data_IF_741000822724
#
_entry.id   IF_741000822724
#
_cell.length_a   1.000
_cell.length_b   1.000
_cell.length_c   1.000
_cell.angle_alpha   90.00
_cell.angle_beta   90.00
_cell.angle_gamma   90.00
#
_symmetry.space_group_name_H-M   'P 1'
#
loop_
_entity.id
_entity.type
_entity.pdbx_description
1 polymer ?
#
# COMPACT_ATOMS: atom_id res chain seq x y z
N UNK A 1 -54.52 3.37 -15.26
CA UNK A 1 -55.73 2.56 -14.91
C UNK A 1 -55.96 3.47 -13.02
N UNK A 2 -57.51 3.41 -13.28
CA UNK A 2 -57.99 4.69 -12.27
C UNK A 2 -58.19 4.03 -10.96
N UNK A 3 -57.49 4.27 -9.57
CA UNK A 3 -57.77 3.53 -8.34
C UNK A 3 -58.78 4.49 -8.16
N UNK A 4 -59.88 3.59 -6.87
CA UNK A 4 -61.00 3.66 -6.70
C UNK A 4 -60.90 4.31 -5.01
N UNK A 5 -62.16 4.98 -5.37
CA UNK A 5 -62.41 5.97 -3.77
C UNK A 5 -61.93 5.11 -2.06
N UNK A 6 -62.23 4.29 -2.14
CA UNK A 6 -61.96 3.43 -0.74
C UNK A 6 -60.58 3.21 -0.36
N UNK A 7 -59.51 4.08 -1.59
CA UNK A 7 -58.14 4.15 -0.98
C UNK A 7 -57.84 5.60 -0.06
N UNK A 8 -59.03 6.47 -0.41
CA UNK A 8 -58.95 8.00 0.09
C UNK A 8 -59.13 8.11 1.59
N UNK A 9 -60.13 7.07 2.03
CA UNK A 9 -60.56 6.89 3.32
C UNK A 9 -59.44 6.00 4.27
N UNK A 10 -58.66 5.41 3.84
CA UNK A 10 -57.00 4.87 5.11
C UNK A 10 -56.63 5.68 4.91
N UNK A 11 -56.21 6.80 4.01
CA UNK A 11 -54.88 7.62 4.04
C UNK A 11 -55.37 8.77 5.49
N UNK A 12 -56.76 9.35 5.12
CA UNK A 12 -57.25 10.55 5.90
C UNK A 12 -56.99 9.92 7.98
N UNK A 13 -57.54 8.70 7.76
CA UNK A 13 -57.62 8.06 9.46
C UNK A 13 -56.22 7.64 9.65
N UNK A 14 -55.09 8.03 9.55
CA UNK A 14 -53.65 7.91 9.30
C UNK A 14 -53.49 8.96 9.57
N UNK A 15 -53.77 10.23 9.55
CA UNK A 15 -53.56 11.48 9.42
C UNK A 15 -53.69 12.25 10.48
N UNK A 16 -55.04 11.47 10.66
CA UNK A 16 -55.36 12.59 12.15
C UNK A 16 -55.26 11.69 13.47
N UNK A 17 -54.56 10.49 13.62
CA UNK A 17 -54.36 9.39 14.95
C UNK A 17 -52.53 10.46 15.00
N UNK A 18 -52.00 10.79 14.44
CA UNK A 18 -50.92 11.24 14.43
C UNK A 18 -50.41 12.75 14.67
N UNK A 19 -51.80 13.67 14.36
CA UNK A 19 -51.87 15.04 15.23
C UNK A 19 -52.31 15.24 16.42
N UNK A 20 -53.04 14.37 17.09
CA UNK A 20 -53.70 13.97 18.23
C UNK A 20 -52.52 13.71 19.09
N UNK A 21 -51.71 12.38 18.98
CA UNK A 21 -50.06 11.85 19.09
C UNK A 21 -49.18 13.14 19.83
N UNK A 22 -49.27 14.15 19.36
CA UNK A 22 -48.48 15.27 19.16
C UNK A 22 -48.85 16.25 20.36
N UNK A 23 -50.18 16.47 20.47
CA UNK A 23 -50.45 17.15 21.56
C UNK A 23 -50.12 17.13 23.10
N UNK A 24 -49.74 15.42 23.52
CA UNK A 24 -49.88 14.74 24.72
C UNK A 24 -48.49 14.54 25.12
N UNK A 25 -47.40 14.82 24.55
CA UNK A 25 -45.92 14.68 24.65
C UNK A 25 -45.30 16.01 25.66
N UNK A 26 -45.69 16.11 26.82
CA UNK A 26 -44.70 17.59 27.47
C UNK A 26 -44.74 17.23 28.40
N UNK A 27 -43.87 15.90 28.81
CA UNK A 27 -42.65 16.01 30.01
C UNK A 27 -41.67 14.83 29.74
N UNK A 28 -40.32 15.59 30.07
CA UNK A 28 -39.27 14.79 30.23
C UNK A 28 -38.79 13.39 29.39
N UNK A 29 -38.04 13.36 28.69
CA UNK A 29 -36.73 11.99 28.56
C UNK A 29 -37.28 11.16 27.28
N UNK A 30 -37.08 11.95 26.16
CA UNK A 30 -37.36 11.09 24.60
C UNK A 30 -36.99 11.90 23.56
N UNK A 31 -35.73 12.72 23.65
CA UNK A 31 -34.94 13.53 22.67
C UNK A 31 -34.08 13.50 22.02
N UNK A 32 -33.64 11.99 21.96
CA UNK A 32 -32.36 12.03 21.01
C UNK A 32 -33.06 10.49 20.05
N UNK A 33 -34.09 10.42 19.86
CA UNK A 33 -34.33 9.13 18.81
C UNK A 33 -35.57 9.64 17.79
N UNK A 34 -35.76 10.66 18.32
CA UNK A 34 -37.12 11.40 17.34
C UNK A 34 -36.27 12.08 15.92
N UNK A 35 -34.84 12.71 16.13
CA UNK A 35 -34.15 13.64 14.96
C UNK A 35 -34.01 12.52 13.74
N UNK A 36 -33.38 11.22 14.21
CA UNK A 36 -32.71 10.82 13.45
C UNK A 36 -34.03 9.74 12.17
N UNK A 37 -35.53 9.93 12.33
CA UNK A 37 -36.07 9.51 11.52
C UNK A 37 -37.20 10.76 10.70
N UNK A 38 -37.07 12.05 11.30
CA UNK A 38 -37.55 13.34 10.36
C UNK A 38 -36.24 13.46 9.41
N UNK A 39 -34.84 13.75 9.57
CA UNK A 39 -34.49 13.31 8.04
C UNK A 39 -34.74 12.56 7.21
N UNK A 40 -35.55 11.23 7.42
CA UNK A 40 -35.20 10.53 6.46
C UNK A 40 -36.49 10.56 5.44
N UNK A 41 -37.72 11.57 5.47
CA UNK A 41 -38.62 11.31 4.96
C UNK A 41 -38.74 12.70 4.16
N UNK A 42 -38.05 13.77 4.18
CA UNK A 42 -37.92 14.84 3.13
C UNK A 42 -36.76 14.58 2.14
N UNK A 43 -36.27 13.44 2.26
CA UNK A 43 -35.23 12.63 0.98
C UNK A 43 -35.92 12.39 0.02
N UNK A 44 -37.25 12.77 -0.42
CA UNK A 44 -37.27 12.02 -2.08
C UNK A 44 -38.38 13.29 -3.19
N UNK A 45 -37.50 14.37 -2.95
CA UNK A 45 -37.37 15.07 -4.72
C UNK A 45 -36.21 15.37 -5.08
N UNK A 46 -36.32 15.54 -6.46
CA UNK A 46 -35.39 16.23 -6.91
C UNK A 46 -33.34 15.80 -7.63
N UNK A 47 -33.76 15.39 -8.56
CA UNK A 47 -32.25 14.81 -9.42
C UNK A 47 -31.38 13.52 -9.14
N UNK A 48 -32.40 12.28 -9.35
CA UNK A 48 -31.91 11.27 -9.50
C UNK A 48 -33.13 10.24 -10.93
N UNK A 49 -32.25 10.22 -11.61
CA UNK A 49 -32.92 9.56 -12.39
C UNK A 49 -32.30 7.71 -12.31
N UNK A 50 -32.88 7.22 -11.41
CA UNK A 50 -33.27 5.73 -11.63
C UNK A 50 -33.98 5.18 -12.73
N UNK A 51 -33.06 4.59 -13.77
CA UNK A 51 -34.01 3.91 -15.17
C UNK A 51 -34.51 2.03 -14.50
N UNK A 52 -35.59 2.20 -14.31
CA UNK A 52 -35.41 0.68 -14.30
C UNK A 52 -36.20 -0.17 -15.78
N UNK A 53 -34.77 -0.84 -16.59
CA UNK A 53 -35.56 -1.55 -17.53
C UNK A 53 -35.93 -2.46 -16.95
N UNK A 54 -37.06 -3.12 -17.93
CA UNK A 54 -37.97 -3.85 -17.56
C UNK A 54 -37.77 -5.14 -18.89
N UNK A 55 -36.86 -6.51 -17.95
CA UNK A 55 -36.61 -7.37 -18.60
C UNK A 55 -35.29 -8.29 -17.51
N UNK A 56 -36.05 -9.69 -16.98
CA UNK A 56 -35.60 -11.03 -15.85
C UNK A 56 -34.55 -10.56 -14.85
N UNK A 57 -34.21 -11.03 -14.12
CA UNK A 57 -33.54 -10.53 -13.20
C UNK A 57 -31.96 -10.95 -13.21
N UNK A 58 -30.99 -9.94 -13.81
CA UNK A 58 -29.91 -9.96 -13.87
C UNK A 58 -29.06 -9.65 -12.61
N UNK A 59 -27.72 -10.00 -12.06
CA UNK A 59 -27.26 -9.81 -10.91
C UNK A 59 -27.26 -7.77 -10.72
N UNK A 60 -28.24 -7.10 -9.92
CA UNK A 60 -28.44 -5.99 -9.79
C UNK A 60 -26.70 -5.19 -10.14
N UNK A 61 -26.80 -4.37 -11.24
CA UNK A 61 -26.17 -3.13 -11.68
C UNK A 61 -26.16 -1.94 -11.26
N UNK A 62 -25.47 -1.48 -10.43
CA UNK A 62 -25.24 -0.14 -9.93
C UNK A 62 -24.77 1.29 -10.82
N UNK A 63 -25.39 2.00 -11.40
CA UNK A 63 -24.94 3.10 -12.03
C UNK A 63 -25.00 4.64 -11.52
N UNK A 64 -24.33 5.20 -11.18
CA UNK A 64 -23.87 6.48 -10.78
C UNK A 64 -22.87 7.47 -11.42
N UNK A 65 -23.58 9.05 -12.06
CA UNK A 65 -23.26 10.02 -12.41
C UNK A 65 -23.12 11.05 -11.81
N UNK A 66 -21.76 11.80 -11.71
CA UNK A 66 -21.60 13.07 -10.81
C UNK A 66 -21.29 14.00 -11.76
N UNK A 67 -22.03 15.11 -11.83
CA UNK A 67 -21.29 16.24 -12.60
C UNK A 67 -21.36 17.12 -11.60
N UNK A 68 -20.71 18.39 -12.01
CA UNK A 68 -20.26 19.67 -10.58
C UNK A 68 -21.43 20.51 -11.50
N UNK A 69 -22.46 21.39 -10.50
CA UNK A 69 -23.08 22.56 -10.44
C UNK A 69 -24.11 22.20 -9.04
N UNK A 70 -24.42 21.34 -8.59
CA UNK A 70 -25.62 21.40 -7.84
C UNK A 70 -24.94 21.42 -5.95
N UNK A 71 -25.78 21.80 -5.00
CA UNK A 71 -25.46 22.20 -3.78
C UNK A 71 -25.95 21.44 -2.57
N UNK A 72 -24.28 21.23 -1.66
CA UNK A 72 -24.70 20.27 -0.95
C UNK A 72 -23.80 20.82 0.50
N UNK A 73 -24.46 21.42 1.45
CA UNK A 73 -24.24 22.11 2.17
C UNK A 73 -23.80 21.94 3.86
N UNK A 74 -23.59 20.28 3.73
CA UNK A 74 -23.24 19.47 4.46
C UNK A 74 -22.48 19.29 5.49
N UNK A 75 -21.11 19.68 5.14
CA UNK A 75 -19.90 19.62 5.98
C UNK A 75 -18.75 20.57 6.06
N UNK A 76 -19.10 21.78 6.42
CA UNK A 76 -18.08 23.00 6.62
C UNK A 76 -17.01 22.76 7.97
N UNK A 77 -17.13 21.86 8.26
CA UNK A 77 -15.91 21.25 9.64
C UNK A 77 -14.70 20.46 8.90
N UNK A 78 -14.74 20.06 7.63
CA UNK A 78 -13.65 19.67 7.15
C UNK A 78 -13.29 20.56 6.10
N UNK A 79 -11.88 20.22 6.33
CA UNK A 79 -10.86 20.55 5.50
C UNK A 79 -10.96 19.53 4.19
N UNK A 80 -10.47 19.84 3.06
CA UNK A 80 -10.63 19.20 2.42
C UNK A 80 -11.88 18.21 1.94
N UNK A 81 -12.41 18.46 0.77
CA UNK A 81 -13.77 17.16 -0.05
C UNK A 81 -13.61 15.97 -0.78
N UNK A 82 -14.05 15.11 -0.61
CA UNK A 82 -13.91 13.94 -1.09
C UNK A 82 -15.37 13.06 -1.81
N UNK A 83 -15.40 12.37 -2.87
CA UNK A 83 -16.63 11.82 -3.14
C UNK A 83 -16.95 11.16 -2.13
N UNK A 84 -16.94 10.30 -1.06
CA UNK A 84 -16.65 9.51 -0.37
C UNK A 84 -17.41 10.31 0.96
N UNK A 85 -16.74 11.33 0.95
CA UNK A 85 -17.00 12.38 1.89
C UNK A 85 -18.71 12.09 1.75
N UNK A 86 -19.29 13.13 0.61
CA UNK A 86 -20.12 13.10 0.79
C UNK A 86 -21.54 12.47 -0.44
N UNK A 87 -20.70 10.72 -0.90
CA UNK A 87 -21.45 9.60 -0.89
C UNK A 87 -21.16 9.07 -0.89
N UNK A 88 -21.02 7.70 0.38
CA UNK A 88 -19.90 7.06 0.48
C UNK A 88 -19.90 5.50 -0.46
N UNK A 89 -21.12 5.61 -0.81
CA UNK A 89 -21.26 4.76 -2.50
C UNK A 89 -20.41 4.62 -3.65
N UNK A 90 -19.85 5.54 -3.52
CA UNK A 90 -18.36 6.41 -4.66
C UNK A 90 -17.57 5.66 -3.81
N UNK A 91 -16.44 5.19 -4.93
CA UNK A 91 -15.37 4.48 -4.54
C UNK A 91 -14.61 5.50 -5.58
N UNK A 92 -12.75 5.37 -5.85
CA UNK A 92 -11.94 5.27 -6.28
C UNK A 92 -10.95 5.05 -7.33
N UNK A 93 -10.08 5.29 -8.16
CA UNK A 93 -9.67 4.90 -8.87
C UNK A 93 -8.68 3.69 -8.48
N UNK A 94 -8.86 2.32 -8.66
CA UNK A 94 -8.43 1.04 -8.61
C UNK A 94 -6.75 1.58 -8.60
N UNK A 95 -5.80 0.97 -7.33
CA UNK A 95 -4.79 1.40 -7.21
C UNK A 95 -4.30 3.36 -7.81
N UNK A 96 -5.11 3.82 -7.73
CA UNK A 96 -4.90 5.42 -8.09
C UNK A 96 -4.47 5.09 -9.92
N UNK A 97 -4.50 4.10 -10.55
CA UNK A 97 -4.28 4.50 -12.09
C UNK A 97 -5.23 4.88 -13.10
N UNK A 98 -5.05 5.90 -14.17
CA UNK A 98 -6.02 5.93 -14.98
C UNK A 98 -5.26 6.60 -16.18
N UNK A 99 -6.04 5.62 -17.03
CA UNK A 99 -5.58 5.49 -18.24
C UNK A 99 -6.79 6.50 -19.05
N UNK A 100 -5.70 7.32 -19.94
CA UNK A 100 -7.07 8.67 -20.37
C UNK A 100 -6.32 8.78 -21.77
N UNK A 101 -6.87 9.40 -22.80
CA UNK A 101 -6.86 10.22 -24.28
C UNK A 101 -7.09 11.39 -24.31
N UNK A 102 -6.32 12.01 -25.40
CA UNK A 102 -6.46 13.18 -25.68
C UNK A 102 -7.46 13.69 -27.02
N UNK A 103 -8.37 14.37 -27.25
CA UNK A 103 -9.18 14.35 -28.03
C UNK A 103 -8.46 16.19 -28.62
N UNK A 104 -8.44 16.72 -29.57
CA UNK A 104 -7.66 17.93 -30.17
C UNK A 104 -8.94 18.50 -30.96
N UNK A 105 -9.93 17.68 -30.84
CA UNK A 105 -11.34 17.83 -32.02
C UNK A 105 -12.09 19.27 -30.95
N UNK A 106 -12.14 20.36 -31.83
CA UNK A 106 -12.73 21.56 -30.99
C UNK A 106 -11.49 22.48 -30.46
N UNK A 107 -10.50 22.54 -30.34
CA UNK A 107 -9.26 23.22 -29.63
C UNK A 107 -9.40 24.94 -30.54
N UNK A 108 -9.21 26.04 -29.56
CA UNK A 108 -8.96 26.81 -30.11
C UNK A 108 -7.53 27.64 -29.86
N UNK A 109 -6.76 27.55 -30.79
CA UNK A 109 -5.29 28.06 -31.81
C UNK A 109 -5.09 28.91 -30.43
N UNK A 110 -5.77 30.43 -30.06
CA UNK A 110 -5.50 31.56 -29.55
C UNK A 110 -5.53 30.55 -27.75
N UNK A 111 -6.14 29.62 -27.34
CA UNK A 111 -6.10 29.41 -26.17
C UNK A 111 -4.96 28.50 -25.98
N UNK A 112 -4.72 27.52 -26.79
CA UNK A 112 -3.32 26.54 -26.82
C UNK A 112 -3.13 26.18 -28.20
N UNK A 113 -1.52 26.67 -28.48
CA UNK A 113 -1.44 26.94 -29.92
C UNK A 113 -1.30 25.81 -30.75
N UNK A 114 -0.88 24.32 -30.25
CA UNK A 114 -1.02 23.28 -30.75
C UNK A 114 -1.46 22.40 -29.88
N UNK A 115 -2.15 20.99 -30.71
CA UNK A 115 -2.21 19.95 -29.59
C UNK A 115 -1.13 19.03 -28.72
N UNK A 116 0.48 19.30 -28.96
CA UNK A 116 1.51 19.09 -28.14
C UNK A 116 1.58 20.76 -27.17
N UNK A 117 0.68 22.07 -27.35
CA UNK A 117 1.01 22.88 -26.57
C UNK A 117 0.21 22.34 -25.18
N UNK A 118 -1.33 21.83 -25.79
CA UNK A 118 -2.33 21.10 -24.77
C UNK A 118 -1.79 20.09 -24.03
N UNK A 119 -0.93 19.19 -24.56
CA UNK A 119 -0.60 18.02 -23.75
C UNK A 119 0.24 18.47 -23.12
N UNK A 120 1.36 19.06 -22.95
CA UNK A 120 2.54 19.63 -22.31
C UNK A 120 1.54 20.50 -21.26
N UNK A 121 0.77 21.31 -21.16
CA UNK A 121 -0.23 21.69 -20.15
C UNK A 121 -1.25 20.58 -19.47
N UNK A 122 -1.61 19.62 -19.73
CA UNK A 122 -2.06 18.60 -19.27
C UNK A 122 -1.17 17.61 -18.38
N UNK A 123 0.34 17.67 -18.88
CA UNK A 123 1.18 16.49 -18.50
C UNK A 123 1.67 17.34 -17.42
N UNK A 124 2.21 18.57 -17.50
CA UNK A 124 2.32 19.50 -16.23
C UNK A 124 1.88 19.35 -15.28
N UNK A 125 -0.09 19.41 -15.13
CA UNK A 125 -0.61 19.36 -14.45
C UNK A 125 -0.72 17.57 -13.26
N UNK A 126 -0.70 16.99 -14.42
CA UNK A 126 -0.67 15.31 -14.02
C UNK A 126 0.72 15.12 -13.27
N UNK A 127 1.34 15.68 -13.82
CA UNK A 127 2.93 15.62 -12.95
C UNK A 127 2.73 16.03 -11.41
N UNK A 128 2.12 17.33 -10.94
CA UNK A 128 1.95 17.97 -10.06
C UNK A 128 1.11 16.39 -8.83
N UNK A 129 -0.18 16.30 -9.20
CA UNK A 129 -1.01 15.67 -8.54
C UNK A 129 0.04 14.23 -8.20
N UNK A 130 0.85 13.51 -9.07
CA UNK A 130 1.33 12.67 -8.90
C UNK A 130 2.84 12.59 -8.72
N UNK A 131 3.35 14.04 -8.11
CA UNK A 131 4.36 14.22 -7.32
C UNK A 131 3.73 14.57 -5.79
N UNK A 132 2.69 14.17 -5.56
CA UNK A 132 2.30 14.73 -3.74
C UNK A 132 1.06 13.07 -3.50
N UNK A 133 0.97 12.51 -4.55
CA UNK A 133 -0.09 11.47 -3.99
C UNK A 133 0.41 10.33 -4.95
N UNK A 134 0.04 8.72 -4.50
CA UNK A 134 0.14 7.71 -5.45
C UNK A 134 -1.40 7.13 -6.56
N UNK A 135 -0.99 8.55 -7.30
CA UNK A 135 -1.46 8.26 -8.50
C UNK A 135 -1.07 8.46 -9.87
N UNK A 136 -0.71 7.51 -10.36
CA UNK A 136 -0.63 7.44 -11.99
C UNK A 136 -1.42 7.25 -13.56
N UNK A 137 -0.94 8.66 -14.25
CA UNK A 137 -1.84 8.70 -15.13
C UNK A 137 -0.90 8.11 -17.13
N UNK A 138 -1.73 7.09 -17.35
CA UNK A 138 -0.96 6.31 -18.35
C UNK A 138 -2.37 7.30 -19.71
N UNK A 139 -1.35 7.52 -20.67
CA UNK A 139 -2.07 8.01 -22.08
C UNK A 139 -1.70 7.03 -23.24
N UNK A 140 -2.59 7.07 -23.89
CA UNK A 140 -3.14 5.85 -24.29
C UNK A 140 -3.31 6.53 -25.91
N UNK A 141 -2.88 7.90 -26.10
CA UNK A 141 -2.71 8.07 -27.86
C UNK A 141 -3.85 9.27 -27.58
N UNK A 142 -4.03 9.89 -29.15
CA UNK A 142 -4.93 10.80 -29.10
C UNK A 142 -6.39 9.90 -29.81
N UNK A 143 -7.36 10.65 -29.38
CA UNK A 143 -8.68 10.24 -30.10
C UNK A 143 -9.41 11.21 -31.02
N UNK A 144 -10.44 11.16 -31.77
CA UNK A 144 -11.36 11.85 -31.77
C UNK A 144 -12.88 12.09 -31.25
N UNK A 145 -13.06 11.27 -30.14
CA UNK A 145 -14.32 11.02 -29.51
C UNK A 145 -14.17 12.28 -28.52
N UNK A 146 -15.18 13.01 -28.56
CA UNK A 146 -14.81 14.09 -27.68
C UNK A 146 -15.63 13.93 -26.03
N UNK A 147 -15.14 14.73 -25.05
CA UNK A 147 -15.29 14.32 -23.85
C UNK A 147 -16.85 14.09 -23.49
N UNK A 148 -16.86 13.17 -22.89
CA UNK A 148 -18.47 12.63 -22.60
C UNK A 148 -19.24 13.49 -21.09
N UNK A 149 -19.44 14.56 -21.29
CA UNK A 149 -19.64 15.89 -19.93
C UNK A 149 -21.56 15.70 -19.81
N UNK A 150 -21.76 15.57 -19.15
CA UNK A 150 -23.35 15.81 -18.89
C UNK A 150 -24.49 14.61 -19.28
N UNK A 151 -25.57 14.78 -19.31
CA UNK A 151 -26.79 14.36 -19.66
C UNK A 151 -26.28 14.41 -21.71
N UNK A 152 -25.25 14.11 -21.82
CA UNK A 152 -24.72 13.84 -23.57
C UNK A 152 -25.04 12.04 -23.62
N UNK A 153 -25.61 11.72 -24.96
CA UNK A 153 -25.69 10.98 -25.37
C UNK A 153 -24.57 9.86 -25.93
N UNK A 154 -23.54 10.58 -25.90
CA UNK A 154 -22.11 9.81 -25.82
C UNK A 154 -21.72 9.08 -24.62
N UNK A 155 -22.38 9.71 -23.61
CA UNK A 155 -21.75 8.91 -21.84
C UNK A 155 -21.57 7.38 -22.45
N UNK A 156 -20.41 7.25 -21.06
CA UNK A 156 -20.50 5.28 -20.95
C UNK A 156 -18.97 4.76 -22.22
N UNK A 157 -18.45 5.96 -23.02
CA UNK A 157 -18.09 4.82 -24.05
C UNK A 157 -16.79 4.20 -23.34
N UNK A 158 -16.49 3.77 -22.31
CA UNK A 158 -15.43 3.71 -21.45
C UNK A 158 -13.99 4.37 -21.85
N UNK A 159 -14.50 5.34 -22.12
CA UNK A 159 -12.45 6.13 -22.13
C UNK A 159 -12.96 7.62 -21.41
N UNK A 160 -11.74 7.15 -20.89
CA UNK A 160 -11.69 8.66 -20.09
C UNK A 160 -10.86 9.38 -21.04
N UNK A 161 -11.45 10.45 -21.79
CA UNK A 161 -11.16 11.64 -22.70
C UNK A 161 -10.91 12.97 -21.92
N UNK A 162 -9.66 13.99 -21.86
CA UNK A 162 -9.49 15.14 -21.69
C UNK A 162 -9.53 15.72 -23.22
N UNK A 163 -10.28 16.49 -23.44
CA UNK A 163 -10.71 17.57 -24.28
C UNK A 163 -11.29 18.93 -24.37
N UNK A 164 -12.03 19.41 -25.70
CA UNK A 164 -12.13 20.55 -25.89
C UNK A 164 -13.79 20.60 -26.32
N UNK A 165 -14.49 21.14 -25.26
CA UNK A 165 -16.17 21.74 -25.48
C UNK A 165 -16.34 23.13 -25.50
N UNK A 166 -17.92 23.41 -25.21
CA UNK A 166 -18.33 24.74 -25.30
C UNK A 166 -18.92 24.58 -24.21
N UNK A 167 -18.84 25.79 -23.39
CA UNK A 167 -19.92 25.67 -22.34
C UNK A 167 -20.38 27.50 -21.99
N UNK A 168 -21.47 28.02 -21.42
CA UNK A 168 -22.16 28.78 -21.95
C UNK A 168 -21.46 30.22 -19.97
N UNK A 169 -21.56 31.35 -20.30
CA UNK A 169 -21.12 31.86 -19.03
C UNK A 169 -19.40 32.16 -19.18
N UNK A 170 -18.67 32.02 -18.03
CA UNK A 170 -17.67 31.66 -17.77
C UNK A 170 -16.86 30.34 -17.15
N UNK A 171 -17.53 29.82 -17.82
CA UNK A 171 -17.14 28.34 -16.95
C UNK A 171 -15.69 27.83 -17.55
N UNK A 172 -14.98 28.14 -17.36
CA UNK A 172 -13.75 27.31 -18.28
C UNK A 172 -13.41 25.98 -18.12
N UNK A 173 -13.94 25.05 -17.72
CA UNK A 173 -13.99 23.52 -17.51
C UNK A 173 -14.89 22.73 -17.22
N UNK A 174 -14.88 21.43 -17.08
CA UNK A 174 -16.08 20.57 -16.55
C UNK A 174 -15.05 19.00 -16.58
N UNK A 175 -15.31 18.40 -15.33
CA UNK A 175 -14.87 17.06 -15.09
C UNK A 175 -16.33 15.94 -15.00
N UNK A 176 -16.36 15.32 -15.68
CA UNK A 176 -17.55 13.96 -15.10
C UNK A 176 -16.91 13.00 -14.93
N UNK A 177 -17.57 12.08 -13.73
CA UNK A 177 -17.21 11.09 -13.46
C UNK A 177 -17.98 10.08 -13.04
N UNK A 178 -17.97 8.88 -13.14
CA UNK A 178 -18.94 7.58 -13.33
C UNK A 178 -18.56 6.80 -12.81
N UNK A 179 -19.59 6.00 -12.00
CA UNK A 179 -19.69 4.27 -11.54
C UNK A 179 -19.99 3.43 -11.64
N UNK A 180 -19.20 2.48 -11.91
CA UNK A 180 -20.86 1.40 -12.43
C UNK A 180 -20.05 -0.30 -11.66
N UNK A 181 -20.49 -1.09 -11.02
CA UNK A 181 -20.35 -2.18 -10.53
C UNK A 181 -21.85 -3.15 -9.66
N UNK A 182 -21.08 -3.80 -8.79
CA UNK A 182 -22.30 -4.72 -8.01
C UNK A 182 -21.75 -4.77 -6.83
N UNK A 183 -20.60 -4.09 -6.27
CA UNK A 183 -20.37 -3.97 -5.22
C UNK A 183 -19.90 -2.98 -4.31
N UNK A 184 -20.52 -2.11 -3.04
CA UNK A 184 -20.17 -0.91 -2.66
C UNK A 184 -18.46 -1.22 -1.66
N UNK A 185 -17.97 0.12 -2.01
CA UNK A 185 -17.78 1.51 -3.09
C UNK A 185 -17.60 1.28 -4.31
N UNK A 186 -19.09 1.11 -5.31
CA UNK A 186 -18.38 1.09 -6.65
C UNK A 186 -17.35 1.87 -7.39
N UNK A 187 -16.39 1.12 -7.92
CA UNK A 187 -14.88 2.02 -8.75
C UNK A 187 -15.44 2.86 -10.16
N UNK A 188 -14.92 4.20 -10.36
CA UNK A 188 -14.98 4.40 -11.20
C UNK A 188 -14.89 3.93 -12.53
N UNK A 189 -15.61 3.71 -13.33
CA UNK A 189 -15.30 3.07 -14.59
C UNK A 189 -15.05 4.37 -15.80
N UNK A 190 -15.25 5.68 -15.75
CA UNK A 190 -15.37 6.87 -16.61
C UNK A 190 -15.06 8.08 -16.34
N UNK A 191 -13.92 8.79 -16.58
CA UNK A 191 -14.04 9.96 -16.22
C UNK A 191 -13.55 11.04 -17.41
N UNK A 192 -14.19 11.95 -17.78
CA UNK A 192 -13.69 13.07 -18.77
C UNK A 192 -13.71 14.49 -18.13
N UNK A 193 -13.12 15.12 -18.81
CA UNK A 193 -12.44 16.41 -18.95
C UNK A 193 -12.34 17.20 -19.62
N UNK A 194 -13.73 18.30 -20.18
CA UNK A 194 -14.25 19.18 -20.94
C UNK A 194 -13.40 20.45 -21.12
N UNK A 195 -12.42 20.92 -21.59
CA UNK A 195 -11.90 22.61 -21.65
C UNK A 195 -12.96 23.38 -22.57
N UNK A 196 -12.93 24.68 -21.85
CA UNK A 196 -13.75 25.52 -22.82
C UNK A 196 -12.63 25.76 -23.88
N UNK A 197 -13.84 26.02 -25.00
CA UNK A 197 -12.86 26.54 -26.30
C UNK A 197 -12.77 27.84 -26.90
N UNK A 198 -13.30 28.49 -25.94
CA UNK A 198 -13.75 30.36 -26.55
C UNK A 198 -13.91 30.63 -24.59
N UNK A 199 -13.31 30.26 -23.66
CA UNK A 199 -13.00 31.49 -22.66
C UNK A 199 -12.15 30.80 -22.16
N UNK A 200 -10.83 30.21 -21.95
CA UNK A 200 -10.09 29.71 -20.69
C UNK A 200 -8.49 30.67 -20.76
N UNK A 201 -8.99 31.45 -19.65
CA UNK A 201 -7.51 32.26 -19.55
C UNK A 201 -6.47 32.36 -18.69
N UNK A 202 -6.46 30.70 -18.29
CA UNK A 202 -5.70 30.15 -17.49
C UNK A 202 -6.34 28.82 -17.49
N UNK A 203 -5.10 27.89 -18.51
CA UNK A 203 -5.87 26.91 -19.30
C UNK A 203 -5.00 25.98 -18.16
N UNK A 204 -3.64 25.88 -17.70
CA UNK A 204 -3.19 25.34 -16.51
C UNK A 204 -3.42 25.42 -15.41
N UNK A 205 -4.23 26.40 -14.71
CA UNK A 205 -4.66 26.42 -13.21
C UNK A 205 -6.20 25.83 -13.64
N UNK A 206 -6.78 25.41 -15.22
CA UNK A 206 -8.27 24.88 -15.17
C UNK A 206 -8.09 23.55 -15.61
N UNK A 207 -6.93 22.79 -15.63
CA UNK A 207 -6.62 21.75 -15.67
C UNK A 207 -6.25 21.01 -14.64
N UNK A 208 -5.43 21.48 -14.02
CA UNK A 208 -5.05 21.58 -11.99
C UNK A 208 -6.59 21.08 -11.45
N UNK A 209 -7.10 21.97 -11.50
CA UNK A 209 -8.48 21.65 -10.92
C UNK A 209 -9.42 20.76 -11.02
N UNK A 210 -9.75 20.45 -13.01
CA UNK A 210 -10.37 19.84 -13.37
C UNK A 210 -9.64 18.14 -12.97
N UNK A 211 -8.42 18.53 -12.81
CA UNK A 211 -7.99 16.75 -12.53
C UNK A 211 -8.03 16.47 -11.28
N UNK A 212 -8.17 17.28 -10.02
CA UNK A 212 -8.86 16.91 -8.51
C UNK A 212 -10.13 16.81 -8.77
N UNK A 213 -11.08 16.94 -9.86
CA UNK A 213 -12.57 15.79 -9.33
C UNK A 213 -12.10 14.68 -10.41
N UNK A 214 -11.08 14.37 -11.19
CA UNK A 214 -11.33 13.30 -12.03
C UNK A 214 -10.70 12.33 -11.00
N UNK A 215 -9.48 12.73 -9.85
CA UNK A 215 -9.14 12.29 -8.97
C UNK A 215 -10.14 11.94 -7.73
N UNK A 216 -11.43 12.27 -8.01
CA UNK A 216 -12.49 12.12 -6.95
C UNK A 216 -12.14 13.55 -5.58
N UNK A 217 -11.65 14.14 -5.75
CA UNK A 217 -11.92 16.00 -4.77
C UNK A 217 -13.54 16.49 -5.35
N UNK A 218 -13.69 16.85 -4.45
CA UNK A 218 -15.17 18.15 -4.41
C UNK A 218 -14.31 19.62 -4.17
N UNK A 219 -15.17 20.39 -4.66
CA UNK A 219 -14.50 21.91 -4.08
C UNK A 219 -14.26 21.92 -3.07
N UNK A 220 -13.29 22.74 -2.20
CA UNK A 220 -12.84 23.03 -1.02
C UNK A 220 -13.57 24.01 -0.54
N UNK A 221 -13.63 24.24 0.60
CA UNK A 221 -14.22 25.16 1.38
C UNK A 221 -13.18 26.12 1.74
N UNK A 222 -11.42 26.20 1.29
CA UNK A 222 -10.41 26.68 1.43
C UNK A 222 -10.19 27.13 0.43
N UNK A 223 -10.76 29.12 0.21
CA UNK A 223 -9.99 29.70 -0.65
C UNK A 223 -9.32 29.66 -1.44
N UNK A 224 -7.85 29.56 -0.89
CA UNK A 224 -6.37 29.42 -0.80
C UNK A 224 -5.86 27.82 -1.63
N UNK A 225 -7.54 27.27 -1.76
CA UNK A 225 -6.92 25.55 -2.29
C UNK A 225 -7.43 25.57 -3.46
N UNK A 226 -6.48 25.03 -4.66
CA UNK A 226 -6.75 24.45 -6.19
C UNK A 226 -8.40 24.43 -6.40
N UNK A 227 -9.03 23.59 -5.25
CA UNK A 227 -10.18 22.81 -5.60
C UNK A 227 -11.15 23.67 -4.91
N UNK A 228 -10.60 25.25 -4.97
CA UNK A 228 -11.83 26.21 -4.55
C UNK A 228 -12.95 26.42 -5.32
N UNK A 229 -14.21 26.20 -5.46
CA UNK A 229 -15.39 26.69 -5.37
C UNK A 229 -16.81 26.74 -4.90
N UNK A 230 -17.70 27.22 -5.70
CA UNK A 230 -19.08 27.11 -5.18
C UNK A 230 -19.47 26.19 -5.04
N UNK A 231 -20.63 25.76 -3.45
CA UNK A 231 -21.27 26.96 -2.62
C UNK A 231 -20.16 26.99 -1.72
N UNK A 232 -19.30 26.31 -1.30
CA UNK A 232 -18.39 26.79 0.39
C UNK A 232 -17.17 27.87 0.29
N UNK A 233 -16.42 28.35 -1.16
CA UNK A 233 -15.54 28.85 -1.51
C UNK A 233 -15.80 29.35 -2.69
N UNK A 234 -14.58 30.58 -3.34
CA UNK A 234 -14.44 31.50 -4.41
C UNK A 234 -13.73 30.84 -5.49
N UNK A 235 -14.15 30.56 -6.48
CA UNK A 235 -13.00 30.14 -7.70
C UNK A 235 -11.96 30.99 -7.49
N UNK A 236 -10.62 30.28 -7.87
CA UNK A 236 -8.94 31.14 -8.00
C UNK A 236 -8.63 30.68 -9.29
N UNK A 237 -7.20 31.39 -9.24
CA UNK A 237 -6.72 31.28 -10.48
C UNK A 237 -5.07 30.46 -10.12
N UNK A 238 -5.21 29.92 -9.46
CA UNK A 238 -3.95 29.25 -8.48
C UNK A 238 -3.49 27.88 -9.26
N UNK A 239 -2.14 27.71 -10.06
CA UNK A 239 -1.75 26.84 -11.51
C UNK A 239 -0.35 25.76 -9.96
N UNK A 240 -0.38 25.96 -8.86
CA UNK A 240 0.00 25.05 -7.98
C UNK A 240 -0.43 24.29 -6.81
N UNK A 241 -0.51 23.14 -6.64
CA UNK A 241 -1.19 22.73 -5.57
C UNK A 241 -0.74 23.14 -4.01
N UNK A 242 -1.67 23.29 -2.86
CA UNK A 242 -1.84 23.74 -2.11
C UNK A 242 -2.21 22.60 -0.71
N UNK A 243 -1.68 22.95 0.08
CA UNK A 243 -1.88 21.96 1.24
C UNK A 243 -2.66 21.07 1.34
N UNK A 244 -4.30 22.22 1.03
CA UNK A 244 -5.32 21.31 1.30
C UNK A 244 -5.63 20.18 0.12
N UNK A 245 -5.00 20.70 -1.32
CA UNK A 245 -5.30 20.06 -2.40
C UNK A 245 -4.55 18.61 -1.96
N UNK A 246 -3.39 18.89 -1.78
CA UNK A 246 -2.00 17.14 -1.22
C UNK A 246 -2.82 16.63 -0.34
N UNK A 247 -3.48 17.41 0.70
CA UNK A 247 -4.34 16.33 1.74
C UNK A 247 -5.15 15.93 1.52
N UNK A 248 -6.19 16.00 0.58
CA UNK A 248 -7.23 15.51 -0.08
C UNK A 248 -6.56 14.41 -1.11
N UNK A 249 -5.43 14.69 -1.99
CA UNK A 249 -5.00 13.69 -2.54
C UNK A 249 -4.60 12.74 -1.69
N UNK A 250 -3.69 13.08 -0.82
CA UNK A 250 -3.16 11.60 0.12
C UNK A 250 -4.21 11.05 0.73
N UNK A 251 -5.27 12.07 1.47
CA UNK A 251 -6.46 10.88 2.28
C UNK A 251 -7.14 9.77 1.04
N UNK A 252 -6.97 10.02 -0.19
CA UNK A 252 -7.64 8.35 -1.13
C UNK A 252 -6.31 8.08 -1.61
N UNK A 253 -5.13 8.38 -2.22
CA UNK A 253 -4.36 7.36 -2.78
C UNK A 253 -2.92 7.64 -1.86
N UNK A 254 -3.04 7.76 -0.86
CA UNK A 254 -1.74 8.27 0.00
C UNK A 254 -0.35 8.59 -0.20
N UNK A 255 0.40 9.34 0.13
CA UNK A 255 1.54 9.89 0.14
C UNK A 255 2.69 8.99 -0.89
N UNK A 256 3.21 9.44 -1.97
CA UNK A 256 4.29 8.52 -2.83
C UNK A 256 5.10 8.09 -1.99
N UNK A 257 5.41 6.81 -2.46
CA UNK A 257 6.34 6.26 -1.76
C UNK A 257 7.68 6.57 -1.96
N UNK A 258 8.44 6.85 -0.51
CA UNK A 258 10.06 7.14 -0.39
C UNK A 258 10.62 6.46 -1.40
N UNK A 259 11.23 7.05 -2.56
CA UNK A 259 12.37 6.55 -3.43
C UNK A 259 13.40 5.82 -3.07
N UNK A 260 14.00 6.73 -1.39
CA UNK A 260 14.78 6.11 -0.82
C UNK A 260 14.54 6.21 1.07
N UNK A 261 15.02 4.70 0.66
CA UNK A 261 14.46 4.09 2.08
C UNK A 261 15.40 3.56 3.27
N UNK A 262 15.67 3.67 4.49
CA UNK A 262 16.25 3.55 5.74
C UNK A 262 15.84 2.76 5.98
N UNK A 263 16.68 2.05 6.24
CA UNK A 263 17.10 0.43 7.05
C UNK A 263 18.15 0.84 7.85
N UNK A 264 17.58 1.16 9.58
CA UNK A 264 18.44 1.48 10.97
C UNK A 264 18.12 0.19 11.71
N UNK A 265 19.27 0.21 13.37
CA UNK A 265 19.09 -0.50 14.25
C UNK A 265 20.44 0.10 15.15
N UNK A 266 20.52 -1.19 15.91
CA UNK A 266 21.60 -1.50 16.47
C UNK A 266 22.04 -2.86 16.77
N UNK A 267 23.30 -3.19 16.40
CA UNK A 267 23.83 -4.26 16.92
C UNK A 267 25.19 -4.28 18.02
N UNK A 268 24.60 -5.08 18.72
CA UNK A 268 25.18 -4.69 19.99
C UNK A 268 25.03 -6.50 21.21
N UNK A 269 25.90 -6.72 22.26
CA UNK A 269 25.27 -7.82 22.75
C UNK A 269 24.19 -7.84 23.31
N UNK A 270 23.56 -9.45 23.09
CA UNK A 270 21.79 -9.56 23.39
C UNK A 270 21.64 -9.71 24.95
N UNK A 271 22.79 -9.36 25.65
CA UNK A 271 22.48 -8.99 27.19
C UNK A 271 22.30 -7.02 27.11
N UNK A 272 23.15 -6.36 26.22
CA UNK A 272 22.62 -4.89 26.30
C UNK A 272 23.03 -4.31 24.79
N UNK A 273 21.59 -4.47 24.13
CA UNK A 273 22.04 -3.72 22.76
C UNK A 273 22.64 -2.28 22.65
N UNK A 274 22.54 -1.75 23.87
CA UNK A 274 23.25 -0.35 23.95
C UNK A 274 24.79 -0.02 23.88
N UNK A 275 25.55 -1.48 23.95
CA UNK A 275 26.99 -1.57 24.35
C UNK A 275 27.31 -1.48 22.31
N UNK A 276 28.29 -0.78 22.24
CA UNK A 276 28.92 -0.51 20.43
C UNK A 276 29.46 -2.37 20.71
N UNK A 277 29.85 -2.98 19.64
CA UNK A 277 30.69 -4.14 19.62
C UNK A 277 31.60 -3.32 18.45
N UNK A 278 32.97 -3.31 19.17
CA UNK A 278 34.23 -2.83 18.25
C UNK A 278 34.36 -3.31 17.04
N UNK A 279 34.72 -2.57 15.84
CA UNK A 279 35.05 -3.82 14.72
C UNK A 279 33.53 -4.56 14.34
N UNK A 280 32.62 -4.12 14.50
CA UNK A 280 31.42 -4.02 13.48
C UNK A 280 31.38 -3.59 12.41
N UNK A 281 31.27 -4.31 11.36
CA UNK A 281 30.99 -4.07 9.95
C UNK A 281 29.93 -4.87 9.59
N UNK A 282 29.05 -4.27 8.18
CA UNK A 282 28.28 -4.78 7.20
C UNK A 282 28.30 -5.29 5.70
N UNK A 283 28.31 -6.79 5.77
CA UNK A 283 28.40 -6.87 4.55
C UNK A 283 26.87 -7.09 3.65
N UNK A 284 26.57 -6.50 2.46
CA UNK A 284 25.46 -6.82 2.20
C UNK A 284 24.95 -7.15 0.76
N UNK A 285 23.83 -7.95 0.66
CA UNK A 285 23.97 -8.41 -0.70
C UNK A 285 22.46 -7.51 -1.57
N UNK A 286 22.07 -7.47 -2.45
CA UNK A 286 20.80 -7.04 -3.43
C UNK A 286 21.59 -5.58 -4.18
N UNK A 287 21.21 -5.11 -5.21
CA UNK A 287 21.27 -3.83 -5.65
C UNK A 287 20.60 -2.90 -5.07
N UNK A 288 21.50 -1.19 -4.96
CA UNK A 288 20.96 -0.15 -4.58
C UNK A 288 21.10 -0.08 -3.11
N UNK A 289 21.66 -0.73 -2.43
CA UNK A 289 22.17 -0.30 -1.15
C UNK A 289 22.97 0.39 -0.81
N UNK A 290 23.17 0.34 0.37
CA UNK A 290 24.29 1.62 0.51
C UNK A 290 24.38 1.51 2.44
N UNK A 291 25.43 1.31 2.70
CA UNK A 291 25.66 1.29 4.59
C UNK A 291 26.54 1.92 5.03
N UNK A 292 26.80 2.91 6.16
CA UNK A 292 27.57 3.31 7.03
C UNK A 292 28.28 1.96 8.08
N UNK A 293 29.21 2.25 8.64
CA UNK A 293 30.02 1.43 9.37
C UNK A 293 28.73 2.06 10.42
N UNK A 294 28.53 0.49 11.78
CA UNK A 294 27.89 1.18 12.60
C UNK A 294 29.06 2.15 13.26
N UNK A 295 28.06 2.64 14.49
CA UNK A 295 29.04 4.14 15.20
C UNK A 295 28.81 3.26 16.61
N UNK A 296 29.88 4.47 17.53
CA UNK A 296 30.07 3.62 18.52
C UNK A 296 29.21 3.25 19.30
N UNK A 297 28.22 3.73 19.11
CA UNK A 297 27.06 3.37 19.82
C UNK A 297 25.90 2.22 19.69
N UNK A 298 26.59 1.33 18.49
CA UNK A 298 26.20 0.42 17.45
C UNK A 298 24.97 0.90 16.96
N UNK A 299 24.73 1.64 16.69
CA UNK A 299 23.99 2.44 15.52
C UNK A 299 24.38 2.12 14.10
N UNK A 300 23.77 1.20 13.61
CA UNK A 300 23.63 1.26 11.59
C UNK A 300 22.73 1.85 10.76
N UNK A 301 22.97 1.94 9.97
CA UNK A 301 21.80 2.93 9.06
C UNK A 301 22.38 2.36 7.69
N UNK A 302 21.32 2.06 6.76
CA UNK A 302 21.36 1.59 5.51
C UNK A 302 20.62 2.22 4.46
N UNK A 303 21.27 2.46 3.35
CA UNK A 303 19.78 3.34 2.74
C UNK A 303 19.48 2.60 1.38
N UNK A 304 18.50 2.31 1.04
CA UNK A 304 17.68 1.37 -0.05
C UNK A 304 16.87 1.55 -0.95
N UNK A 305 16.93 1.75 -2.43
CA UNK A 305 15.50 2.14 -2.79
C UNK A 305 14.58 1.44 -2.82
N UNK A 306 13.29 2.09 -2.72
CA UNK A 306 11.91 1.35 -2.91
C UNK A 306 11.71 0.25 -3.42
N UNK A 307 11.30 -0.73 -2.78
CA UNK A 307 10.86 -2.01 -3.33
C UNK A 307 12.07 -3.05 -3.91
N UNK A 308 13.48 -2.82 -2.65
CA UNK A 308 14.48 -3.47 -2.70
C UNK A 308 14.44 -4.81 -2.02
N UNK A 309 14.96 -5.47 -1.89
CA UNK A 309 14.83 -7.34 -2.14
C UNK A 309 16.78 -7.17 -1.62
N UNK A 310 17.27 -7.80 -0.65
CA UNK A 310 18.38 -8.44 -0.21
C UNK A 310 18.92 -8.56 0.94
N UNK A 311 19.47 -8.66 1.34
CA UNK A 311 20.44 -8.69 3.39
C UNK A 311 20.92 -8.42 3.52
N UNK A 312 21.46 -8.43 5.05
CA UNK A 312 22.19 -7.30 5.35
C UNK A 312 23.00 -8.17 6.64
N UNK A 313 24.51 -8.85 6.66
CA UNK A 313 25.28 -9.80 7.46
C UNK A 313 25.98 -8.68 8.48
N UNK A 314 25.99 -8.70 9.13
CA UNK A 314 27.19 -8.27 10.39
C UNK A 314 27.91 -9.23 10.99
N UNK A 315 29.15 -8.52 10.99
CA UNK A 315 30.04 -9.24 11.15
C UNK A 315 31.37 -8.60 12.06
N UNK A 316 31.36 -9.25 13.41
CA UNK A 316 31.94 -8.97 14.38
C UNK A 316 33.17 -9.97 15.28
N UNK A 317 33.86 -9.42 15.32
CA UNK A 317 35.32 -10.62 15.98
C UNK A 317 34.70 -10.94 17.51
N UNK A 318 34.83 -12.58 17.32
CA UNK A 318 34.44 -13.09 18.74
C UNK A 318 32.93 -13.13 18.92
N UNK A 319 32.43 -12.67 17.89
CA UNK A 319 30.37 -13.14 18.42
C UNK A 319 30.30 -13.29 16.77
N UNK A 320 28.72 -14.26 17.21
CA UNK A 320 27.58 -14.57 16.13
C UNK A 320 26.67 -13.57 16.06
N UNK A 321 26.29 -13.00 14.62
CA UNK A 321 25.14 -12.08 14.89
C UNK A 321 24.10 -12.52 13.74
N UNK A 322 23.00 -12.93 13.73
CA UNK A 322 22.67 -13.69 12.86
C UNK A 322 22.01 -12.37 11.70
N UNK A 323 22.04 -12.80 10.57
CA UNK A 323 21.81 -11.97 9.04
C UNK A 323 20.78 -11.52 9.25
N UNK A 324 20.15 -10.57 8.31
CA UNK A 324 18.46 -9.90 8.34
C UNK A 324 18.51 -10.48 6.40
N UNK A 325 17.70 -11.04 6.46
CA UNK A 325 17.09 -10.93 4.87
C UNK A 325 15.89 -9.53 4.91
N UNK A 326 15.63 -9.27 3.53
CA UNK A 326 14.43 -8.68 3.27
C UNK A 326 14.04 -8.56 2.18
N UNK A 327 12.51 -8.54 1.84
CA UNK A 327 12.11 -8.22 0.35
C UNK A 327 11.05 -7.22 0.43
N UNK A 328 11.06 -6.76 -0.72
CA UNK A 328 10.34 -5.68 -0.92
C UNK A 328 10.21 -4.64 0.15
N UNK A 329 10.96 -3.74 0.25
CA UNK A 329 11.05 -2.95 1.78
C UNK A 329 10.66 -1.33 0.73
N UNK A 330 9.61 -1.02 1.14
CA UNK A 330 9.16 -0.14 0.76
C UNK A 330 8.65 1.37 1.82
N UNK A 331 9.11 1.32 2.88
CA UNK A 331 9.33 1.97 3.99
C UNK A 331 10.15 1.58 5.35
N UNK A 332 10.60 3.44 5.67
CA UNK A 332 11.61 3.01 6.58
C UNK A 332 11.81 2.08 7.90
N UNK A 333 12.55 1.25 7.99
CA UNK A 333 12.63 -0.07 8.94
C UNK A 333 13.55 0.15 10.48
N UNK A 334 13.17 -0.52 11.28
CA UNK A 334 14.32 -0.63 12.61
C UNK A 334 14.41 -1.97 12.12
N UNK A 335 15.53 -2.48 12.14
CA UNK A 335 15.95 -3.80 12.49
C UNK A 335 17.12 -3.90 13.59
N UNK A 336 16.82 -4.31 15.26
CA UNK A 336 17.66 -4.92 15.69
C UNK A 336 18.75 -5.96 15.20
N UNK A 337 19.72 -6.24 15.81
CA UNK A 337 20.71 -7.31 15.51
C UNK A 337 21.60 -8.00 16.41
N UNK A 338 21.33 -8.52 17.72
CA UNK A 338 21.68 -8.78 18.74
C UNK A 338 22.87 -9.81 18.32
N UNK A 339 24.09 -9.59 18.96
CA UNK A 339 24.81 -10.80 19.45
C UNK A 339 25.91 -11.19 20.23
N UNK A 340 25.33 -12.57 19.69
CA UNK A 340 25.86 -13.72 20.71
C UNK A 340 27.19 -13.79 21.10
N UNK A 341 27.92 -13.96 22.25
CA UNK A 341 29.50 -14.01 22.30
C UNK A 341 30.19 -15.75 21.89
N UNK A 342 31.19 -15.48 21.44
CA UNK A 342 31.49 -17.19 20.69
C UNK A 342 31.64 -17.67 21.72
N UNK A 343 32.47 -17.13 23.38
CA UNK A 343 33.08 -17.34 24.29
C UNK A 343 32.46 -18.67 24.84
N UNK A 344 32.57 -19.62 25.35
CA UNK A 344 31.84 -20.47 26.49
C UNK A 344 30.89 -21.81 24.93
N UNK A 345 31.01 -21.63 23.63
CA UNK A 345 30.40 -22.05 22.56
C UNK A 345 31.46 -23.33 21.94
N UNK A 346 31.23 -24.73 22.00
CA UNK A 346 32.01 -25.67 21.39
C UNK A 346 31.62 -25.88 19.93
N UNK A 347 30.42 -25.32 19.42
CA UNK A 347 29.55 -25.70 18.32
C UNK A 347 29.56 -24.71 17.67
N UNK A 348 29.76 -24.62 16.14
CA UNK A 348 29.30 -23.19 15.24
C UNK A 348 28.52 -23.79 14.02
N UNK A 349 26.90 -23.72 13.90
CA UNK A 349 26.35 -24.36 12.78
C UNK A 349 26.24 -23.33 11.67
N UNK A 350 26.69 -22.14 11.68
CA UNK A 350 27.03 -21.42 10.34
C UNK A 350 28.67 -21.64 10.02
N UNK A 351 28.55 -22.40 9.55
CA UNK A 351 30.14 -22.78 9.26
C UNK A 351 30.97 -22.33 7.84
N UNK A 352 30.11 -21.34 7.31
CA UNK A 352 31.04 -20.21 6.50
C UNK A 352 30.79 -18.54 6.80
N UNK A 353 30.39 -18.90 8.05
CA UNK A 353 30.06 -17.60 9.40
C UNK A 353 29.91 -16.28 8.31
N UNK A 354 28.49 -16.20 7.71
CA UNK A 354 28.28 -15.34 6.93
C UNK A 354 26.66 -14.65 7.65
N UNK A 355 26.22 -15.56 8.92
CA UNK A 355 25.16 -15.17 10.01
C UNK A 355 24.20 -16.14 9.60
N UNK A 356 24.07 -16.61 8.69
CA UNK A 356 22.76 -17.33 8.56
C UNK A 356 23.10 -18.75 8.87
N UNK A 357 22.60 -20.18 9.16
CA UNK A 357 22.36 -21.21 9.19
C UNK A 357 21.54 -21.51 8.04
N UNK A 358 22.04 -21.89 7.22
CA UNK A 358 21.73 -22.65 5.75
C UNK A 358 21.43 -24.30 6.05
N UNK A 359 20.53 -25.05 5.59
CA UNK A 359 20.53 -26.32 5.58
C UNK A 359 21.08 -26.86 4.06
N UNK A 360 21.09 -26.20 3.30
CA UNK A 360 21.77 -26.28 1.99
C UNK A 360 23.07 -25.91 1.66
N UNK A 361 23.47 -25.33 2.69
CA UNK A 361 25.11 -25.23 2.72
C UNK A 361 26.11 -25.43 4.29
N UNK A 362 25.28 -24.62 5.63
CA UNK A 362 26.30 -25.43 6.73
C UNK A 362 25.54 -26.45 6.48
N UNK A 363 24.72 -27.20 6.80
CA UNK A 363 24.15 -28.90 6.99
C UNK A 363 24.60 -29.68 5.70
N UNK A 364 24.73 -29.07 4.53
CA UNK A 364 25.37 -30.20 3.31
C UNK A 364 26.72 -30.22 3.84
N UNK A 365 27.27 -29.08 4.32
CA UNK A 365 29.17 -29.09 5.13
C UNK A 365 29.51 -30.24 5.89
N UNK A 366 28.19 -30.11 7.05
CA UNK A 366 28.69 -31.00 8.39
C UNK A 366 28.07 -32.06 7.75
N UNK A 367 27.16 -32.37 7.12
CA UNK A 367 26.77 -34.06 7.05
C UNK A 367 27.90 -34.53 5.51
N UNK A 368 28.08 -33.65 4.77
CA UNK A 368 29.39 -34.44 3.58
C UNK A 368 30.53 -35.04 4.64
N UNK A 369 31.17 -34.44 5.72
CA UNK A 369 32.14 -34.47 6.75
C UNK A 369 31.38 -35.49 7.64
N UNK A 370 29.84 -35.74 8.28
CA UNK A 370 29.75 -36.98 8.52
C UNK A 370 29.68 -37.87 7.81
N UNK A 371 29.57 -38.12 6.47
CA UNK A 371 29.57 -39.05 5.62
C UNK A 371 30.82 -39.74 5.13
N UNK A 372 32.15 -38.85 5.65
CA UNK A 372 33.48 -38.77 5.28
C UNK A 372 34.13 -38.48 4.35
N UNK A 373 33.08 -37.34 3.80
CA UNK A 373 33.54 -36.95 1.99
C UNK A 373 35.15 -36.43 2.58
N UNK A 374 35.73 -36.34 1.36
CA UNK A 374 37.05 -35.16 1.32
C UNK A 374 37.02 -33.69 1.60
N UNK A 375 37.79 -32.44 1.79
CA UNK A 375 38.13 -31.25 1.32
C UNK A 375 37.70 -31.11 0.07
N UNK A 376 37.89 -31.34 -0.83
CA UNK A 376 37.23 -31.10 -2.57
C UNK A 376 35.64 -30.83 -2.54
N UNK A 377 34.98 -31.80 -1.58
CA UNK A 377 33.33 -31.72 -1.45
C UNK A 377 32.93 -30.54 -1.02
N UNK A 378 33.78 -29.66 -0.17
CA UNK A 378 33.30 -28.52 0.22
C UNK A 378 33.11 -27.75 -0.69
N UNK A 379 33.91 -27.31 -2.06
CA UNK A 379 33.32 -26.57 -3.14
C UNK A 379 32.18 -25.51 -3.18
N UNK A 380 32.13 -24.49 -3.50
CA UNK A 380 30.55 -24.16 -3.99
C UNK A 380 29.39 -23.80 -2.81
N UNK A 381 30.02 -24.58 -1.06
CA UNK A 381 29.27 -24.67 -0.38
C UNK A 381 29.09 -23.10 0.43
N UNK A 382 30.08 -21.90 0.26
CA UNK A 382 30.14 -20.88 0.87
C UNK A 382 28.96 -20.13 0.61
N UNK A 383 28.49 -19.31 1.00
CA UNK A 383 27.02 -18.20 0.86
C UNK A 383 27.51 -16.73 0.68
N UNK A 384 26.50 -15.99 0.62
CA UNK A 384 26.92 -14.41 0.12
C UNK A 384 27.01 -14.11 1.60
N UNK A 385 27.82 -13.12 1.40
CA UNK A 385 29.01 -12.58 2.75
C UNK A 385 29.50 -13.46 3.07
N UNK A 386 29.82 -14.50 2.98
CA UNK A 386 30.62 -15.46 3.86
C UNK A 386 32.24 -15.46 4.10
N UNK A 387 32.43 -15.28 5.27
CA UNK A 387 33.95 -14.83 5.76
C UNK A 387 34.66 -16.26 5.75
N UNK A 388 34.14 -17.44 5.84
CA UNK A 388 35.00 -18.38 5.52
C UNK A 388 34.49 -19.02 3.84
N UNK A 389 35.74 -19.07 2.76
CA UNK A 389 34.66 -19.17 1.47
C UNK A 389 35.81 -20.20 1.24
N UNK A 390 36.94 -20.90 1.71
CA UNK A 390 37.63 -21.78 1.16
C UNK A 390 37.22 -23.25 1.41
N UNK A 391 37.76 -24.26 0.69
CA UNK A 391 37.06 -25.69 1.16
C UNK A 391 37.70 -25.84 2.12
N UNK A 392 38.89 -25.47 2.25
CA UNK A 392 39.76 -26.28 3.49
C UNK A 392 39.33 -25.80 5.19
N UNK A 393 39.11 -24.25 4.80
CA UNK A 393 38.50 -23.45 6.50
C UNK A 393 37.25 -24.00 6.50
N UNK A 394 36.15 -24.23 5.38
CA UNK A 394 35.01 -25.16 4.98
C UNK A 394 35.39 -26.41 5.94
N UNK A 395 35.87 -27.26 5.51
CA UNK A 395 36.14 -28.98 5.89
C UNK A 395 36.64 -28.56 7.44
N UNK A 396 37.58 -27.97 7.69
CA UNK A 396 37.69 -27.55 9.47
C UNK A 396 36.75 -27.61 10.28
N UNK A 397 36.03 -25.86 9.95
CA UNK A 397 34.78 -25.51 10.40
C UNK A 397 33.64 -26.88 11.24
N UNK A 398 33.45 -27.82 9.80
CA UNK A 398 32.23 -29.01 9.99
C UNK A 398 32.38 -29.70 10.72
N UNK A 399 33.99 -30.00 11.56
CA UNK A 399 34.35 -30.87 12.11
C UNK A 399 33.17 -31.88 12.99
N UNK A 400 32.93 -33.16 12.59
CA UNK A 400 31.87 -33.91 13.00
C UNK A 400 32.08 -34.00 14.45
N UNK A 401 33.16 -34.01 15.51
CA UNK A 401 33.59 -33.79 16.68
C UNK A 401 32.40 -32.95 17.54
N UNK A 402 32.33 -31.81 16.90
CA UNK A 402 31.74 -30.37 16.99
C UNK A 402 30.31 -30.80 17.45
N UNK A 403 29.78 -31.74 16.95
CA UNK A 403 28.17 -32.10 16.61
C UNK A 403 27.34 -33.28 16.81
N UNK A 404 27.69 -33.62 18.16
CA UNK A 404 26.63 -34.82 18.78
C UNK A 404 25.59 -34.59 19.78
N UNK A 405 25.03 -33.89 18.81
CA UNK A 405 23.72 -33.61 19.51
C UNK A 405 22.73 -34.33 19.61
N UNK A 406 22.75 -35.64 19.78
CA UNK A 406 22.22 -36.40 20.17
C UNK A 406 22.53 -36.98 21.21
N UNK A 407 23.66 -36.60 21.49
CA UNK A 407 24.85 -37.11 22.79
C UNK A 407 25.01 -38.76 22.83
N UNK A 408 24.97 -39.47 21.44
CA UNK A 408 25.20 -40.90 21.62
C UNK A 408 26.34 -41.50 20.46
N UNK A 409 26.65 -41.97 19.45
CA UNK A 409 27.89 -42.35 18.73
C UNK A 409 27.34 -41.47 17.43
N UNK A 410 28.59 -40.26 16.80
CA UNK A 410 28.62 -39.56 15.88
C UNK A 410 28.44 -39.73 14.98
N UNK A 411 26.82 -39.51 13.86
CA UNK A 411 27.29 -39.76 12.87
C UNK A 411 26.11 -39.22 11.63
N UNK A 412 26.07 -39.39 10.33
CA UNK A 412 25.31 -38.33 9.38
C UNK A 412 23.74 -39.10 9.27
N UNK A 413 23.43 -39.88 10.00
CA UNK A 413 22.20 -40.48 10.08
C UNK A 413 21.20 -40.07 11.24
N UNK A 414 22.20 -40.11 12.16
CA UNK A 414 21.37 -39.57 13.55
C UNK A 414 21.69 -38.16 13.70
N UNK A 415 22.64 -37.49 14.32
CA UNK A 415 22.91 -36.06 14.47
C UNK A 415 22.96 -35.62 13.01
N UNK A 416 23.56 -35.47 12.22
CA UNK A 416 23.60 -34.86 10.87
C UNK A 416 22.56 -34.80 10.83
N UNK A 417 21.03 -35.81 10.53
CA UNK A 417 19.91 -35.60 10.47
C UNK A 417 18.82 -34.71 11.17
N UNK A 418 19.37 -34.79 12.70
CA UNK A 418 18.65 -34.47 13.62
C UNK A 418 19.01 -32.76 13.38
N UNK A 419 19.81 -32.21 13.16
CA UNK A 419 20.77 -31.04 13.17
C UNK A 419 20.18 -30.65 11.27
N UNK A 420 19.82 -31.19 10.49
CA UNK A 420 19.41 -30.47 9.14
C UNK A 420 18.02 -30.17 9.32
N UNK A 421 17.02 -31.31 10.05
CA UNK A 421 16.01 -31.22 10.26
C UNK A 421 15.52 -29.49 11.56
N UNK A 422 16.59 -29.44 12.19
CA UNK A 422 16.36 -28.86 13.29
C UNK A 422 16.44 -27.05 12.33
N UNK A 423 17.95 -27.23 11.31
CA UNK A 423 18.08 -26.00 10.43
C UNK A 423 16.68 -25.91 9.37
N UNK A 424 16.27 -26.73 8.98
CA UNK A 424 14.86 -26.46 8.23
C UNK A 424 14.14 -26.01 9.02
N UNK A 425 13.67 -25.85 10.34
CA UNK A 425 12.56 -25.51 11.42
C UNK A 425 11.46 -26.97 11.56
N UNK A 426 12.04 -27.96 11.36
CA UNK A 426 11.47 -29.06 11.86
C UNK A 426 10.70 -28.89 13.12
N UNK A 427 9.38 -28.98 13.57
CA UNK A 427 9.15 -29.48 14.36
C UNK A 427 9.57 -30.52 15.27
N UNK A 428 9.39 -30.05 17.01
CA UNK A 428 10.06 -31.19 17.92
C UNK A 428 9.29 -32.90 17.95
N UNK A 429 8.21 -32.69 17.09
CA UNK A 429 7.31 -34.03 16.98
C UNK A 429 8.32 -34.82 15.89
N UNK A 430 8.74 -34.22 14.97
CA UNK A 430 9.52 -34.88 13.65
C UNK A 430 10.70 -34.74 13.58
N UNK A 431 11.43 -34.17 14.88
CA UNK A 431 13.12 -33.97 15.16
C UNK A 431 13.91 -35.51 15.12
N UNK A 432 13.24 -35.99 15.99
CA UNK A 432 13.78 -37.15 16.08
C UNK A 432 12.91 -38.73 15.46
N UNK A 433 12.14 -38.30 14.54
CA UNK A 433 11.10 -39.21 13.92
C UNK A 433 11.93 -40.62 13.20
N UNK A 434 11.64 -41.56 13.65
CA UNK A 434 13.00 -43.16 12.79
C UNK A 434 14.41 -42.60 13.11
N UNK A 435 14.45 -41.63 13.96
CA UNK A 435 16.05 -41.98 14.56
C UNK A 435 16.23 -42.98 15.89
N UNK A 436 17.31 -43.63 15.98
CA UNK A 436 17.01 -44.71 16.77
C UNK A 436 18.47 -44.67 17.91
N UNK A 437 18.28 -43.32 18.97
CA UNK A 437 20.18 -42.75 19.38
C UNK A 437 20.39 -43.28 20.89
N UNK A 438 19.74 -43.95 21.35
CA UNK A 438 20.07 -44.54 22.59
C UNK A 438 18.81 -43.37 23.64
N UNK A 439 18.26 -42.86 23.31
CA UNK A 439 17.01 -42.12 24.44
C UNK A 439 17.57 -40.11 23.91
N UNK A 440 17.73 -39.88 23.06
CA UNK A 440 17.59 -38.47 23.14
C UNK A 440 16.08 -38.20 23.05
N UNK A 441 15.90 -36.52 23.29
CA UNK A 441 14.47 -36.41 22.97
C UNK A 441 14.36 -34.69 22.69
N UNK A 442 13.63 -34.41 21.89
CA UNK A 442 13.69 -32.49 21.01
C UNK A 442 14.31 -31.65 22.51
N UNK A 443 13.72 -32.16 23.70
CA UNK A 443 14.39 -31.48 24.73
C UNK A 443 15.57 -31.24 24.98
N UNK A 444 16.26 -32.57 24.99
CA UNK A 444 17.76 -32.56 24.91
C UNK A 444 18.14 -32.14 24.01
N UNK A 445 18.04 -32.31 22.49
CA UNK A 445 18.28 -31.40 21.60
C UNK A 445 18.63 -30.46 21.64
N UNK A 446 17.23 -29.22 21.49
CA UNK A 446 17.32 -28.43 22.24
C UNK A 446 17.73 -27.31 23.15
N UNK A 447 18.09 -28.16 24.41
CA UNK A 447 19.04 -27.76 25.49
C UNK A 447 20.24 -28.05 24.67
N UNK A 448 20.76 -28.98 24.34
CA UNK A 448 22.64 -29.32 23.59
C UNK A 448 22.63 -28.21 22.26
N UNK A 449 21.90 -27.96 21.19
CA UNK A 449 22.31 -26.28 21.00
C UNK A 449 21.96 -25.56 21.32
N UNK A 450 21.18 -25.15 22.63
CA UNK A 450 21.77 -23.62 22.60
C UNK A 450 22.80 -23.38 23.59
N UNK A 451 23.02 -24.93 24.54
CA UNK A 451 24.39 -24.64 25.41
C UNK A 451 25.37 -24.27 24.68
N UNK A 452 25.70 -25.91 23.45
CA UNK A 452 27.03 -25.82 22.88
C UNK A 452 26.85 -24.57 21.36
N UNK A 453 25.96 -24.31 20.98
CA UNK A 453 26.30 -24.36 19.84
C UNK A 453 25.56 -22.32 19.54
N UNK A 454 24.87 -21.92 20.60
CA UNK A 454 23.74 -20.63 20.60
C UNK A 454 22.89 -20.83 19.88
N UNK A 455 22.21 -22.08 19.52
CA UNK A 455 20.98 -21.98 18.56
C UNK A 455 19.74 -21.97 19.57
N UNK A 456 19.05 -21.28 18.74
CA UNK A 456 18.81 -20.31 18.03
C UNK A 456 19.90 -19.02 18.06
N UNK A 457 20.45 -18.50 16.98
CA UNK A 457 20.61 -17.14 17.00
C UNK A 457 19.85 -16.17 18.02
N UNK A 458 19.94 -15.32 18.45
CA UNK A 458 19.73 -13.84 18.98
C UNK A 458 19.05 -13.31 17.75
#
# INVERSE_FOLDING_TARGET
>A
MQMSYNDFARWSARSTLAVVLCALASTSALAVVADKHLERLEHRVEDDVQFPSTAEPSPTVYSIVHQFHHPRALRSDRKYLTYANVDPTRGFWPNGVISWRYSDVGRNAAISASAADALNTINAAMAQWSAVCRVTFVYLGMTTSLPGLGNDTNIGDGQNVIGWASFAGNQTGLTGVRWFGSSFPLPPVEGDIGLDNSFNPNLGGTVLHELGHLLGLEHSNVNGAVLSGPPLSIYNSLTSLQADDIAGCQSIYGAPLPTSITISGKIGPSTNLNTALPGATLCTSGSGITCGTPDGNGNFSCTVNSGWTGSIHPRVSGYRVQARKFANVTANQTQNMPAQLNAGLSCNLDVDRNGLIEPDRDGVAILRRMMGQSQPSMSGLAGVCAQETSSTGLFANADPANFNVTGGGISALTDGLVLVRKMRGAPDSALLQSINDGGATAGTVNAWLSSNCGFPLP
#
